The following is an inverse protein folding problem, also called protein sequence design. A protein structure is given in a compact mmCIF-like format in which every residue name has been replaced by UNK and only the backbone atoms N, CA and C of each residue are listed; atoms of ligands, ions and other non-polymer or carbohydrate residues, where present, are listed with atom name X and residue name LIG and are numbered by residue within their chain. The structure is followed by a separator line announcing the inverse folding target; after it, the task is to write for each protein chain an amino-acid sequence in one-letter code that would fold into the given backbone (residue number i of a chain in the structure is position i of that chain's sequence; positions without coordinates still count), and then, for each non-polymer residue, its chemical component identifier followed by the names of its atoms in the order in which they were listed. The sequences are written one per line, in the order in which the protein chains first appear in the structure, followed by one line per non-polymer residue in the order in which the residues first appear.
data_IF_755708067591
#
_entry.id   IF_755708067591
#
_cell.length_a   1.000
_cell.length_b   1.000
_cell.length_c   1.000
_cell.angle_alpha   90.00
_cell.angle_beta   90.00
_cell.angle_gamma   90.00
#
_symmetry.space_group_name_H-M   'P 1'
#
loop_
_entity.id
_entity.type
_entity.pdbx_description
1 polymer ?
#
# COMPACT_ATOMS: atom_id res chain seq x y z
N UNK A 1 6.32 -3.84 -5.65
CA UNK A 1 5.48 -2.63 -5.89
C UNK A 1 6.38 -0.90 -5.97
N UNK A 2 7.20 -0.44 -4.69
CA UNK A 2 7.75 0.59 -4.41
C UNK A 2 9.11 0.40 -5.72
N UNK A 3 9.60 -0.53 -6.02
CA UNK A 3 10.37 -0.34 -7.77
C UNK A 3 9.60 0.03 -8.81
N UNK A 4 8.52 -0.43 -9.19
CA UNK A 4 7.79 -0.24 -10.54
C UNK A 4 7.32 1.17 -10.48
N UNK A 5 7.10 1.84 -9.47
CA UNK A 5 7.03 3.34 -8.92
C UNK A 5 7.86 3.94 -9.08
N UNK A 6 9.17 3.84 -8.36
CA UNK A 6 10.37 5.02 -8.74
C UNK A 6 10.96 4.59 -9.91
N UNK A 7 11.01 3.81 -10.80
CA UNK A 7 11.65 3.40 -12.21
C UNK A 7 10.73 4.59 -13.30
N UNK A 8 9.49 5.11 -12.77
CA UNK A 8 8.95 5.72 -13.50
C UNK A 8 8.86 7.55 -13.40
N UNK A 9 9.54 7.78 -12.25
CA UNK A 9 9.48 9.21 -11.63
C UNK A 9 10.38 10.08 -12.25
N UNK A 10 11.61 9.63 -12.99
CA UNK A 10 12.60 10.03 -13.63
C UNK A 10 11.44 10.82 -14.93
N UNK A 11 10.50 10.48 -15.28
CA UNK A 11 10.01 10.76 -16.73
C UNK A 11 8.88 11.19 -16.67
N UNK A 12 8.37 11.81 -15.46
CA UNK A 12 7.75 12.51 -14.98
C UNK A 12 7.97 14.19 -14.92
N UNK A 13 7.51 14.86 -16.07
CA UNK A 13 8.04 15.83 -16.20
C UNK A 13 7.12 17.19 -14.99
N UNK A 14 7.42 16.72 -13.80
CA UNK A 14 6.71 17.77 -12.69
C UNK A 14 7.63 18.16 -11.95
N UNK A 15 8.10 19.30 -11.98
CA UNK A 15 8.99 19.59 -11.06
C UNK A 15 8.31 19.38 -9.50
N UNK A 16 9.86 19.16 -8.74
CA UNK A 16 9.89 18.35 -7.42
C UNK A 16 9.16 17.16 -7.28
N UNK A 17 8.19 16.50 -8.16
CA UNK A 17 7.72 15.48 -8.08
C UNK A 17 8.54 14.14 -7.36
N UNK A 18 9.43 14.30 -7.41
CA UNK A 18 10.31 13.14 -7.00
C UNK A 18 10.53 13.32 -4.89
N UNK A 19 10.62 14.58 -4.77
CA UNK A 19 10.42 14.66 -3.46
C UNK A 19 9.10 14.64 -2.99
N UNK A 20 8.09 15.07 -3.31
CA UNK A 20 6.57 15.00 -3.25
C UNK A 20 6.75 13.19 -2.98
N UNK A 21 7.17 12.63 -4.00
CA UNK A 21 7.00 11.51 -4.19
C UNK A 21 8.24 10.35 -2.82
N UNK A 22 8.72 11.05 -2.26
CA UNK A 22 9.45 10.59 -1.57
C UNK A 22 8.98 10.71 -0.43
N UNK A 23 8.22 12.04 0.17
CA UNK A 23 7.69 12.53 1.27
C UNK A 23 6.41 11.60 1.59
N UNK A 24 5.98 11.29 0.49
CA UNK A 24 4.48 10.45 0.41
C UNK A 24 5.23 9.15 0.84
N UNK A 25 6.45 8.46 0.45
CA UNK A 25 6.73 7.21 0.74
C UNK A 25 7.14 7.39 2.33
N UNK A 26 7.61 8.38 2.37
CA UNK A 26 8.35 7.99 3.82
C UNK A 26 7.35 8.07 5.20
N UNK A 27 6.29 8.46 4.51
CA UNK A 27 5.05 8.71 5.33
C UNK A 27 4.36 7.31 5.47
N UNK A 28 4.64 6.37 4.88
CA UNK A 28 4.63 4.97 4.42
C UNK A 28 5.17 3.76 4.87
N UNK A 29 6.24 4.58 5.44
CA UNK A 29 7.64 3.75 5.99
C UNK A 29 7.71 3.55 7.59
N UNK A 30 7.68 2.55 8.25
CA UNK A 30 8.04 2.56 9.69
C UNK A 30 9.15 3.67 9.80
N UNK A 31 8.38 4.13 11.20
CA UNK A 31 9.88 4.66 11.69
C UNK A 31 11.18 4.05 11.96
N UNK A 32 12.35 4.87 11.92
CA UNK A 32 13.46 4.39 12.08
C UNK A 32 13.96 3.78 10.83
N UNK A 33 12.83 3.41 9.51
CA UNK A 33 14.08 2.83 8.16
C UNK A 33 14.00 3.58 7.39
N UNK A 34 13.48 4.65 7.74
CA UNK A 34 13.94 6.15 6.95
C UNK A 34 14.84 6.32 6.09
N UNK A 35 16.18 6.35 7.01
CA UNK A 35 17.63 6.47 5.80
C UNK A 35 17.86 5.23 5.26
N UNK A 36 17.71 4.22 5.56
CA UNK A 36 17.88 3.04 5.03
C UNK A 36 17.17 3.43 2.87
N UNK A 37 16.07 3.52 3.33
CA UNK A 37 15.26 3.70 2.28
C UNK A 37 15.37 4.85 1.24
N UNK A 38 16.14 6.20 1.85
CA UNK A 38 16.27 7.14 1.64
C UNK A 38 17.59 6.83 0.41
N UNK A 39 18.42 6.43 0.80
CA UNK A 39 19.38 6.30 0.37
C UNK A 39 19.25 5.37 -1.19
N UNK A 40 18.70 4.59 -1.02
CA UNK A 40 17.86 3.55 -1.89
C UNK A 40 17.17 3.97 -3.24
N UNK A 41 16.30 4.95 -2.53
CA UNK A 41 14.90 5.89 -2.93
C UNK A 41 16.22 7.37 -4.30
N UNK A 42 16.89 7.81 -3.73
CA UNK A 42 17.35 8.90 -4.06
C UNK A 42 18.97 8.23 -5.69
N UNK A 43 19.32 7.03 -5.14
CA UNK A 43 19.99 6.53 -6.39
C UNK A 43 19.16 5.95 -7.46
N UNK A 44 17.86 5.33 -7.15
CA UNK A 44 16.93 4.94 -8.06
C UNK A 44 16.51 6.14 -9.15
N UNK A 45 15.52 7.06 -8.09
CA UNK A 45 15.15 8.07 -8.72
C UNK A 45 16.15 9.23 -9.68
N UNK A 46 17.66 9.29 -9.14
CA UNK A 46 17.93 10.58 -9.73
C UNK A 46 18.48 10.16 -10.97
N UNK A 47 18.58 8.41 -11.77
CA UNK A 47 19.41 8.04 -12.61
C UNK A 47 18.51 7.78 -13.62
N UNK A 48 18.89 8.64 -14.73
CA UNK A 48 17.67 7.98 -16.01
C UNK A 48 18.70 7.17 -16.62
N UNK A 49 18.24 5.60 -16.19
CA UNK A 49 19.01 4.42 -16.89
C UNK A 49 18.00 3.75 -17.94
N UNK A 50 17.85 4.44 -19.47
CA UNK A 50 16.69 3.80 -20.25
C UNK A 50 17.05 2.16 -20.38
N UNK A 51 18.16 1.74 -20.30
CA UNK A 51 18.43 0.86 -20.93
C UNK A 51 18.09 -0.49 -20.02
N UNK A 52 18.02 -0.25 -18.64
CA UNK A 52 18.09 -0.97 -17.24
C UNK A 52 16.42 -0.62 -16.73
N UNK A 53 15.73 0.12 -17.40
CA UNK A 53 13.96 0.35 -17.17
C UNK A 53 13.26 -0.60 -17.60
N UNK A 54 13.49 -1.19 -18.83
CA UNK A 54 12.79 -2.48 -19.37
C UNK A 54 13.19 -3.67 -18.43
N UNK A 55 14.22 -4.07 -17.65
CA UNK A 55 14.12 -5.57 -17.24
C UNK A 55 13.62 -5.56 -15.75
N UNK A 56 14.32 -3.69 -14.73
CA UNK A 56 13.77 -3.94 -13.76
C UNK A 56 12.12 -3.75 -13.80
N UNK A 57 11.31 -2.95 -14.57
CA UNK A 57 10.12 -2.74 -14.84
C UNK A 57 9.49 -4.28 -15.21
N UNK A 58 9.80 -5.02 -15.76
CA UNK A 58 9.35 -6.10 -16.12
C UNK A 58 9.50 -7.34 -14.70
N UNK A 59 10.52 -7.26 -14.63
CA UNK A 59 11.51 -8.29 -13.03
C UNK A 59 10.32 -7.54 -11.73
N UNK A 60 9.97 -5.69 -11.56
CA UNK A 60 9.13 -5.71 -10.50
C UNK A 60 7.60 -5.87 -10.96
N UNK A 61 6.95 -6.05 -11.89
CA UNK A 61 5.67 -6.81 -12.12
C UNK A 61 5.69 -8.47 -11.66
N UNK A 62 6.83 -9.04 -12.11
CA UNK A 62 6.89 -10.29 -11.65
C UNK A 62 6.67 -10.31 -10.33
N UNK A 63 7.44 -9.78 -9.62
CA UNK A 63 7.99 -10.10 -7.76
C UNK A 63 6.54 -8.82 -7.44
N UNK A 64 6.00 -8.30 -7.45
CA UNK A 64 4.97 -7.70 -7.09
C UNK A 64 3.56 -8.29 -7.11
N UNK A 65 3.43 -8.90 -8.68
CA UNK A 65 2.48 -10.19 -9.01
C UNK A 65 2.43 -11.70 -8.12
N UNK A 66 3.88 -11.79 -7.81
CA UNK A 66 4.18 -13.21 -6.83
C UNK A 66 3.76 -12.37 -5.40
N UNK A 67 4.09 -11.52 -5.06
CA UNK A 67 3.75 -10.61 -3.44
C UNK A 67 1.82 -10.60 -3.24
N UNK A 68 1.74 -10.15 -4.19
CA UNK A 68 0.17 -10.21 -4.68
C UNK A 68 -1.00 -11.56 -4.57
N UNK A 69 0.00 -12.79 -5.18
CA UNK A 69 -0.41 -14.42 -5.81
C UNK A 69 -0.59 -15.13 -4.02
N UNK A 70 0.47 -14.73 -3.31
CA UNK A 70 1.06 -15.46 -2.06
C UNK A 70 -0.30 -14.33 -0.95
N UNK A 71 -0.50 -13.52 -1.05
CA UNK A 71 -2.15 -12.75 0.09
C UNK A 71 -3.21 -13.45 -0.64
N UNK A 72 -3.12 -14.08 -2.15
CA UNK A 72 -4.41 -14.72 -2.38
C UNK A 72 -4.76 -16.09 -2.27
N UNK A 73 -3.22 -16.64 -2.00
CA UNK A 73 -2.76 -17.56 -1.21
C UNK A 73 -3.49 -18.41 -0.08
N UNK A 74 -2.80 -17.30 0.79
CA UNK A 74 -3.60 -17.05 2.04
C UNK A 74 -5.16 -16.66 2.23
N UNK A 75 -5.63 -15.96 1.35
CA UNK A 75 -7.42 -16.45 1.36
C UNK A 75 -7.69 -17.34 1.27
N UNK A 76 -7.73 -18.20 0.09
CA UNK A 76 -7.91 -19.73 -0.56
C UNK A 76 -7.83 -20.66 0.46
N UNK A 77 -6.60 -20.42 1.57
CA UNK A 77 -6.24 -21.29 2.70
C UNK A 77 -7.28 -21.03 4.32
N UNK A 78 -8.33 -19.79 4.13
CA UNK A 78 -9.31 -19.38 4.48
C UNK A 78 -10.07 -20.64 5.08
N UNK A 79 -10.38 -21.17 6.20
CA UNK A 79 -11.56 -22.16 6.81
C UNK A 79 -12.70 -21.95 6.04
N UNK A 80 -13.61 -20.43 5.59
CA UNK A 80 -14.60 -19.73 5.52
C UNK A 80 -14.79 -20.54 3.59
N UNK A 81 -13.71 -20.47 3.29
CA UNK A 81 -13.52 -20.48 1.63
C UNK A 81 -13.68 -21.82 0.99
N UNK A 82 -14.43 -22.03 0.10
CA UNK A 82 -14.76 -23.78 -0.48
C UNK A 82 -14.15 -23.58 -2.10
N UNK A 83 -14.28 -23.06 -2.77
CA UNK A 83 -14.03 -22.50 -3.75
C UNK A 83 -12.36 -21.88 -4.30
N UNK A 84 -11.91 -22.12 -4.39
CA UNK A 84 -10.48 -22.31 -5.08
C UNK A 84 -10.17 -21.73 -6.70
N UNK A 85 -9.30 -20.76 -6.94
CA UNK A 85 -8.77 -21.05 -8.57
C UNK A 85 -7.94 -22.00 -9.11
N UNK A 86 -7.73 -22.50 -10.21
CA UNK A 86 -6.30 -22.94 -10.74
C UNK A 86 -4.92 -21.86 -10.89
N UNK A 87 -4.17 -22.39 -10.35
CA UNK A 87 -2.88 -21.14 -10.10
C UNK A 87 -2.84 -20.51 -11.21
N UNK A 88 -3.04 -20.86 -12.47
CA UNK A 88 -2.26 -20.26 -13.63
C UNK A 88 -3.52 -19.27 -13.52
N UNK A 89 -4.56 -19.20 -13.46
CA UNK A 89 -5.73 -18.73 -13.52
C UNK A 89 -5.50 -17.35 -12.63
N UNK A 90 -5.56 -17.90 -11.14
CA UNK A 90 -5.08 -17.08 -9.84
C UNK A 90 -3.86 -16.40 -10.54
N UNK A 91 -2.44 -16.69 -10.90
CA UNK A 91 -1.37 -15.95 -11.05
C UNK A 91 -1.93 -14.71 -12.17
N UNK A 92 -2.57 -14.58 -13.32
CA UNK A 92 -3.44 -13.89 -14.00
C UNK A 92 -3.77 -12.02 -13.37
N UNK A 93 -4.65 -13.11 -12.80
CA UNK A 93 -5.74 -12.10 -11.83
C UNK A 93 -5.05 -11.40 -10.67
N UNK A 94 -4.16 -12.12 -10.12
CA UNK A 94 -2.91 -11.50 -9.20
C UNK A 94 -2.05 -10.36 -9.70
N UNK A 95 -1.84 -10.71 -11.31
CA UNK A 95 -0.49 -9.41 -12.04
C UNK A 95 -1.77 -8.08 -12.07
N UNK A 96 -3.29 -8.85 -12.81
CA UNK A 96 -4.01 -7.66 -13.54
C UNK A 96 -4.07 -6.49 -11.91
N UNK A 97 -4.54 -7.29 -10.60
CA UNK A 97 -4.84 -6.28 -9.61
C UNK A 97 -3.03 -6.14 -9.30
N UNK A 98 -1.85 -6.28 -9.65
CA UNK A 98 -0.77 -5.42 -9.10
C UNK A 98 -0.98 -4.44 -10.21
N UNK A 99 -1.32 -4.72 -11.32
CA UNK A 99 -0.92 -3.04 -12.37
C UNK A 99 -1.94 -2.37 -11.51
N UNK A 100 -3.38 -2.25 -11.33
CA UNK A 100 -4.23 -1.89 -11.25
C UNK A 100 -3.82 -1.30 -9.52
N UNK A 101 -3.37 -1.90 -9.03
CA UNK A 101 -2.94 -0.76 -7.49
C UNK A 101 -1.87 -0.57 -7.53
N UNK A 102 -0.83 -0.54 -8.71
CA UNK A 102 -0.11 0.31 -8.85
C UNK A 102 -0.94 1.70 -9.33
N UNK A 103 -1.39 1.80 -10.19
CA UNK A 103 -2.15 2.81 -10.83
C UNK A 103 -3.07 4.00 -10.34
N UNK A 104 -3.66 3.02 -9.27
CA UNK A 104 -4.54 3.74 -8.11
C UNK A 104 -3.57 4.11 -7.92
N UNK A 105 -2.37 3.64 -6.87
CA UNK A 105 -1.28 4.46 -5.70
C UNK A 105 -1.14 5.87 -7.11
N UNK A 106 -0.44 5.65 -8.10
CA UNK A 106 0.03 6.74 -8.59
C UNK A 106 -0.98 7.69 -9.19
N UNK A 107 -2.24 7.44 -9.75
CA UNK A 107 -3.35 8.23 -10.03
C UNK A 107 -3.78 8.93 -8.98
N UNK A 108 -3.67 8.35 -7.38
CA UNK A 108 -3.70 9.26 -6.25
C UNK A 108 -3.11 10.14 -6.07
N UNK A 109 -1.45 9.82 -6.31
CA UNK A 109 -0.69 10.83 -6.07
C UNK A 109 -0.95 12.32 -6.70
N UNK A 110 -0.74 11.57 -7.79
CA UNK A 110 -1.30 12.70 -9.34
C UNK A 110 -2.25 14.01 -9.05
N UNK A 111 -3.37 13.00 -8.67
CA UNK A 111 -4.91 13.77 -7.77
C UNK A 111 -4.54 14.73 -6.98
N UNK A 112 -3.80 14.56 -5.57
CA UNK A 112 -3.41 14.92 -4.79
C UNK A 112 -2.52 16.10 -4.98
N UNK A 113 -1.47 16.14 -6.00
CA UNK A 113 -0.60 17.16 -6.35
C UNK A 113 -1.65 17.98 -7.08
N UNK A 114 -2.14 17.67 -8.39
CA UNK A 114 -2.95 18.63 -9.01
C UNK A 114 -4.03 19.32 -7.78
N UNK A 115 -4.45 18.73 -6.89
CA UNK A 115 -5.39 19.59 -5.98
C UNK A 115 -4.57 20.37 -5.15
N UNK A 116 -3.36 19.94 -4.46
CA UNK A 116 -2.25 21.11 -3.84
C UNK A 116 -1.75 22.35 -5.00
N UNK A 117 -1.93 21.56 -6.39
CA UNK A 117 -1.71 23.11 -7.40
C UNK A 117 -2.52 24.03 -7.51
N UNK A 118 -3.94 23.52 -7.75
CA UNK A 118 -5.35 24.25 -7.53
C UNK A 118 -5.64 25.09 -6.23
N UNK A 119 -5.14 24.09 -5.54
CA UNK A 119 -5.23 25.34 -3.78
C UNK A 119 -4.26 26.56 -4.14
N UNK A 120 -3.17 26.59 -4.43
CA UNK A 120 -2.01 27.84 -4.66
C UNK A 120 -2.91 28.91 -5.12
N UNK A 121 -4.12 28.35 -6.11
CA UNK A 121 -4.86 29.96 -7.10
C UNK A 121 -5.45 30.12 -6.39
N UNK A 122 -5.74 31.78 -6.05
CA UNK A 122 -6.86 32.52 -5.46
C UNK A 122 -7.84 31.95 -4.81
N UNK A 123 -8.74 31.29 -5.93
CA UNK A 123 -10.16 30.49 -6.06
C UNK A 123 -10.25 30.05 -5.05
N UNK A 124 -9.13 29.44 -4.15
CA UNK A 124 -9.70 28.83 -2.58
C UNK A 124 -9.22 29.71 -1.41
N UNK A 125 -9.11 30.94 -1.54
CA UNK A 125 -8.50 31.81 -0.55
C UNK A 125 -9.70 31.78 0.83
N UNK A 126 -10.90 31.62 0.57
CA UNK A 126 -11.93 31.19 1.19
C UNK A 126 -11.34 30.35 2.08
N UNK A 127 -11.18 29.14 1.69
CA UNK A 127 -10.75 27.77 2.29
C UNK A 127 -9.53 27.62 3.43
N UNK A 128 -8.20 28.26 2.89
CA UNK A 128 -7.44 28.64 3.16
C UNK A 128 -7.28 29.51 4.98
N UNK A 129 -8.51 30.34 5.13
CA UNK A 129 -8.47 30.67 6.04
C UNK A 129 -8.68 29.50 7.65
N UNK A 130 -8.56 28.31 7.43
CA UNK A 130 -8.29 27.11 8.41
C UNK A 130 -6.91 26.54 8.69
N UNK A 131 -5.92 26.32 8.92
CA UNK A 131 -5.00 25.65 8.78
C UNK A 131 -5.00 24.21 8.79
N UNK A 132 -5.96 23.56 9.71
CA UNK A 132 -6.34 22.27 9.62
C UNK A 132 -7.25 21.69 8.52
N UNK A 133 -7.58 22.64 7.81
CA UNK A 133 -9.03 21.94 6.79
C UNK A 133 -7.83 21.45 5.90
N UNK A 134 -6.57 22.13 5.32
CA UNK A 134 -5.78 20.65 4.17
C UNK A 134 -5.61 19.55 4.54
N UNK A 135 -4.85 19.50 5.68
CA UNK A 135 -3.75 18.36 6.60
C UNK A 135 -5.05 17.44 6.46
N UNK A 136 -6.19 17.35 7.32
CA UNK A 136 -7.35 16.77 7.14
C UNK A 136 -8.26 16.42 6.27
N UNK A 137 -8.25 17.23 5.34
CA UNK A 137 -8.52 16.16 3.52
C UNK A 137 -7.60 15.29 3.66
N UNK A 138 -6.05 15.73 3.66
CA UNK A 138 -4.76 15.02 2.88
C UNK A 138 -5.46 13.52 3.49
N UNK A 139 -5.40 13.71 5.02
CA UNK A 139 -5.23 12.44 5.60
C UNK A 139 -6.76 11.41 4.99
N UNK A 140 -7.94 12.35 5.50
CA UNK A 140 -8.92 11.24 4.66
C UNK A 140 -8.85 11.23 3.52
N UNK A 141 -8.20 11.75 2.15
CA UNK A 141 -8.04 11.02 0.80
C UNK A 141 -7.24 9.50 0.78
N UNK A 142 -6.14 10.00 1.70
CA UNK A 142 -4.89 8.41 1.48
C UNK A 142 -5.64 7.22 2.76
N UNK A 143 -6.74 8.05 3.62
CA UNK A 143 -7.28 6.64 4.41
C UNK A 143 -8.68 6.11 3.43
N UNK A 144 -9.33 6.92 2.67
CA UNK A 144 -10.05 6.56 1.41
C UNK A 144 -9.19 5.37 0.15
N UNK A 145 -8.42 5.99 -0.18
CA UNK A 145 -7.36 5.15 -0.98
C UNK A 145 -6.89 3.97 -0.60
N UNK A 146 -6.38 3.71 0.54
CA UNK A 146 -5.86 2.43 1.45
C UNK A 146 -7.24 1.48 1.52
N UNK A 147 -8.25 1.98 1.75
CA UNK A 147 -9.89 1.50 2.04
C UNK A 147 -9.85 0.76 0.85
N UNK A 148 -10.00 1.50 -0.31
CA UNK A 148 -10.28 1.00 -1.94
C UNK A 148 -8.97 -0.17 -2.48
N UNK A 149 -7.99 0.03 -2.00
CA UNK A 149 -6.69 -0.65 -2.23
C UNK A 149 -6.61 -2.03 -1.36
N UNK A 150 -7.28 -2.11 -0.20
CA UNK A 150 -7.83 -3.27 0.84
C UNK A 150 -8.85 -3.75 0.46
N UNK A 151 -10.36 -3.04 -0.31
CA UNK A 151 -11.64 -3.75 -0.82
C UNK A 151 -11.78 -4.56 -2.24
N UNK A 152 -10.18 -3.96 -2.41
CA UNK A 152 -9.82 -4.59 -3.79
C UNK A 152 -8.90 -5.70 -4.11
N UNK A 153 -8.16 -6.07 -3.10
CA UNK A 153 -7.76 -7.00 -2.51
C UNK A 153 -8.83 -8.34 -2.31
N UNK A 154 -9.40 -7.69 -1.44
CA UNK A 154 -10.68 -8.90 -0.71
C UNK A 154 -11.55 -9.13 -2.18
N UNK A 155 -11.98 -8.47 -2.51
CA UNK A 155 -13.23 -8.70 -4.01
C UNK A 155 -12.50 -9.19 -4.53
N UNK A 156 -10.92 -8.97 -5.99
CA UNK A 156 -10.56 -9.72 -6.65
C UNK A 156 -10.03 -11.33 -5.97
N UNK A 157 -9.64 -11.09 -5.17
CA UNK A 157 -8.94 -12.29 -3.61
C UNK A 157 -9.54 -13.63 -3.53
N UNK A 158 -10.85 -13.30 -3.58
CA UNK A 158 -12.02 -14.75 -3.96
C UNK A 158 -12.34 -14.69 -4.72
N UNK A 159 -13.00 -16.62 -5.22
CA UNK A 159 -13.74 -16.87 -6.15
C UNK A 159 -15.32 -16.87 -5.89
N UNK A 160 -15.54 -16.32 -4.59
CA UNK A 160 -17.05 -16.39 -4.08
C UNK A 160 -17.68 -15.18 -4.46
N UNK A 161 -18.89 -15.56 -5.07
CA UNK A 161 -19.61 -14.58 -5.56
C UNK A 161 -20.77 -14.05 -4.09
N UNK A 162 -21.22 -12.76 -4.55
CA UNK A 162 -21.76 -11.66 -3.52
C UNK A 162 -21.15 -11.25 -2.40
N UNK A 163 -19.98 -11.36 -2.13
CA UNK A 163 -19.55 -10.49 -0.99
C UNK A 163 -19.70 -9.17 -2.19
N UNK A 164 -19.73 -8.15 -1.30
CA UNK A 164 -19.83 -6.63 -1.25
C UNK A 164 -18.31 -5.76 -1.47
N UNK A 165 -18.00 -5.06 -1.87
CA UNK A 165 -16.97 -4.40 -2.02
C UNK A 165 -16.81 -3.85 -0.86
N UNK A 166 -17.46 -2.92 -0.82
CA UNK A 166 -17.34 -2.45 0.91
C UNK A 166 -17.20 -3.49 1.51
N UNK A 167 -17.04 -3.46 2.72
CA UNK A 167 -16.81 -4.54 3.87
C UNK A 167 -16.46 -4.46 5.23
N UNK A 168 -16.78 -4.96 6.04
CA UNK A 168 -16.37 -4.77 7.42
C UNK A 168 -15.18 -5.24 7.77
N UNK A 169 -14.37 -6.57 7.27
CA UNK A 169 -13.57 -6.42 6.98
C UNK A 169 -12.68 -5.84 6.83
N UNK A 170 -12.83 -4.81 5.28
CA UNK A 170 -11.89 -4.25 4.98
C UNK A 170 -11.59 -3.00 5.77
N UNK A 171 -12.66 -2.42 6.66
CA UNK A 171 -12.36 -1.52 7.71
C UNK A 171 -11.47 -1.34 8.91
N UNK A 172 -11.90 -3.07 9.11
CA UNK A 172 -11.43 -3.96 10.29
C UNK A 172 -9.76 -3.65 9.76
N UNK A 173 -9.65 -3.94 8.91
CA UNK A 173 -8.34 -4.04 8.38
C UNK A 173 -7.13 -2.77 8.10
N UNK A 174 -8.08 -1.61 8.03
CA UNK A 174 -7.49 -0.01 7.84
C UNK A 174 -7.57 0.44 9.08
N UNK A 175 -8.13 -0.08 10.14
CA UNK A 175 -8.36 0.64 11.47
C UNK A 175 -7.05 0.28 12.31
N UNK A 176 -7.01 -1.51 12.04
CA UNK A 176 -5.73 -2.31 12.52
C UNK A 176 -4.38 -2.01 11.84
N UNK A 177 -4.32 -1.87 10.63
CA UNK A 177 -3.05 -0.80 9.82
C UNK A 177 -2.86 0.51 10.60
N UNK A 178 -3.86 1.16 10.86
CA UNK A 178 -3.59 2.31 11.63
C UNK A 178 -2.85 2.38 12.94
N UNK A 179 -4.00 1.41 13.58
CA UNK A 179 -3.19 0.96 15.14
C UNK A 179 -1.33 0.47 15.00
N UNK A 180 -1.56 -0.39 14.07
CA UNK A 180 -0.21 -0.89 14.26
C UNK A 180 0.91 -0.18 13.66
N UNK A 181 0.90 0.50 13.01
CA UNK A 181 1.94 1.58 12.11
C UNK A 181 1.67 2.73 13.26
N UNK A 182 0.97 3.22 14.09
CA UNK A 182 1.33 4.28 15.29
C UNK A 182 2.05 3.34 16.14
N UNK A 183 1.74 2.21 16.62
CA UNK A 183 2.35 1.14 17.92
C UNK A 183 3.53 0.45 17.77
N UNK A 184 3.80 0.66 16.48
CA UNK A 184 5.23 0.25 15.72
C UNK A 184 5.98 0.94 15.80
N UNK A 185 5.37 2.50 14.97
CA UNK A 185 6.27 3.66 15.64
C UNK A 185 6.89 3.96 16.80
N UNK A 186 6.10 3.96 18.26
CA UNK A 186 6.44 3.52 19.62
C UNK A 186 7.78 2.55 19.76
N UNK A 187 7.16 1.20 19.11
CA UNK A 187 8.14 0.41 19.94
C UNK A 187 9.36 0.65 19.10
N UNK A 188 9.73 1.13 17.49
CA UNK A 188 10.95 1.56 17.34
C UNK A 188 11.71 2.67 18.47
N UNK A 189 10.85 3.68 18.43
CA UNK A 189 11.68 4.89 19.30
C UNK A 189 11.88 3.98 20.48
N UNK A 190 11.62 2.97 21.19
CA UNK A 190 11.75 3.20 22.73
C UNK A 190 12.74 1.73 22.72
N UNK A 191 13.15 1.03 21.26
CA UNK A 191 14.10 0.37 21.03
C UNK A 191 14.99 0.33 19.94
N UNK A 192 15.38 1.65 19.76
CA UNK A 192 16.32 2.32 19.23
C UNK A 192 17.58 1.78 19.41
N UNK A 193 17.85 1.23 20.38
CA UNK A 193 19.29 0.57 20.96
C UNK A 193 19.77 -0.86 20.11
N UNK A 194 18.60 -1.45 19.30
CA UNK A 194 19.01 -2.33 18.78
C UNK A 194 19.69 -2.20 17.08
N UNK A 195 19.05 -1.27 16.95
CA UNK A 195 19.67 0.04 14.85
C UNK A 195 21.16 -0.22 15.66
N UNK A 196 21.47 0.05 16.76
CA UNK A 196 22.98 0.34 17.11
C UNK A 196 23.75 -1.07 17.05
N UNK A 197 23.25 -1.94 17.45
CA UNK A 197 24.33 -3.14 17.49
C UNK A 197 24.18 -3.83 16.15
N UNK A 198 22.89 -4.23 15.07
CA UNK A 198 23.01 -4.72 14.01
C UNK A 198 22.87 -4.01 12.92
N UNK A 199 22.73 -2.64 13.14
CA UNK A 199 23.57 -1.52 11.36
C UNK A 199 22.19 -1.93 10.43
N UNK A 200 22.81 -1.77 9.61
CA UNK A 200 21.47 -1.92 8.35
C UNK A 200 20.48 -3.05 8.32
N UNK A 201 21.69 -4.44 9.19
CA UNK A 201 20.44 -5.40 9.67
C UNK A 201 19.24 -5.35 10.26
N UNK A 202 19.32 -4.36 11.41
CA UNK A 202 18.47 -4.56 11.89
C UNK A 202 17.21 -3.62 11.14
N UNK A 203 17.56 -2.65 10.72
CA UNK A 203 16.05 -1.83 9.43
C UNK A 203 15.78 -2.77 9.24
N UNK A 204 16.37 -3.74 7.95
CA UNK A 204 15.50 -4.66 7.34
C UNK A 204 14.75 -5.79 8.27
N UNK A 205 15.39 -6.27 9.72
CA UNK A 205 14.39 -7.10 10.24
C UNK A 205 13.00 -6.63 10.89
N UNK A 206 13.22 -5.38 11.72
CA UNK A 206 11.90 -4.36 11.49
C UNK A 206 11.39 -3.93 10.40
N UNK A 207 11.58 -3.99 9.26
CA UNK A 207 11.07 -3.51 7.97
C UNK A 207 10.01 -5.26 7.78
N UNK A 208 10.70 -6.39 8.08
CA UNK A 208 10.19 -7.21 7.69
C UNK A 208 9.31 -7.70 8.58
N UNK A 209 9.07 -8.01 9.75
CA UNK A 209 8.52 -7.54 10.91
C UNK A 209 6.97 -6.78 10.68
N UNK A 210 7.18 -5.90 10.31
CA UNK A 210 6.29 -4.50 10.24
C UNK A 210 5.27 -5.28 8.81
N UNK A 211 5.83 -5.59 7.57
CA UNK A 211 5.22 -6.45 6.54
C UNK A 211 4.67 -7.78 6.78
N UNK A 212 5.46 -8.64 7.85
CA UNK A 212 4.53 -9.48 8.46
C UNK A 212 3.37 -9.39 8.96
N UNK A 213 3.21 -8.66 10.16
CA UNK A 213 1.93 -8.11 10.66
C UNK A 213 1.38 -7.50 10.16
N UNK A 214 1.65 -6.84 8.91
CA UNK A 214 0.40 -6.03 7.88
C UNK A 214 -0.25 -7.11 7.63
N UNK A 215 0.57 -7.72 6.82
CA UNK A 215 -0.08 -9.67 6.12
C UNK A 215 -0.78 -10.12 6.86
N UNK A 216 -0.55 -10.16 8.09
CA UNK A 216 -1.23 -11.01 9.37
C UNK A 216 -2.61 -9.96 9.53
N UNK A 217 -2.48 -8.88 9.49
CA UNK A 217 -4.60 -8.37 9.69
C UNK A 217 -4.90 -8.17 8.45
N UNK A 218 -4.39 -8.14 7.40
CA UNK A 218 -4.79 -8.12 6.14
C UNK A 218 -6.04 -9.47 6.02
N UNK A 219 -4.76 -10.81 6.48
CA UNK A 219 -5.24 -12.41 6.86
C UNK A 219 -7.25 -12.23 7.37
N UNK A 220 -6.76 -11.79 8.38
CA UNK A 220 -7.59 -11.16 9.70
C UNK A 220 -9.17 -10.77 9.28
N UNK A 221 -8.53 -9.33 8.34
CA UNK A 221 -9.52 -8.70 7.93
C UNK A 221 -10.54 -9.54 6.56
N UNK A 222 -9.82 -10.46 5.67
CA UNK A 222 -10.49 -11.31 4.90
C UNK A 222 -10.84 -11.91 5.85
N UNK A 223 -10.66 -13.04 6.76
CA UNK A 223 -11.47 -14.45 7.58
C UNK A 223 -12.54 -13.94 8.27
N UNK A 224 -12.75 -12.44 8.62
CA UNK A 224 -13.98 -11.76 9.08
C UNK A 224 -15.02 -11.19 7.73
N UNK A 225 -14.84 -10.77 6.90
CA UNK A 225 -15.47 -11.10 5.84
C UNK A 225 -15.77 -12.22 5.24
N UNK A 226 -15.21 -13.29 5.24
CA UNK A 226 -15.68 -14.64 4.74
C UNK A 226 -16.88 -15.55 6.03
N UNK A 227 -16.14 -15.56 7.14
CA UNK A 227 -17.10 -15.43 8.39
C UNK A 227 -18.68 -14.73 8.23
N UNK A 228 -18.40 -13.32 8.38
CA UNK A 228 -19.78 -12.68 7.75
C UNK A 228 -20.56 -13.07 7.11
N UNK A 229 -20.25 -13.36 5.24
CA UNK A 229 -20.87 -14.04 4.38
C UNK A 229 -21.25 -15.33 4.38
N UNK A 230 -20.42 -16.26 5.27
CA UNK A 230 -21.23 -17.56 5.79
C UNK A 230 -22.59 -17.29 6.40
N UNK A 231 -22.18 -16.64 7.30
CA UNK A 231 -23.61 -16.59 8.38
C UNK A 231 -25.06 -16.21 7.78
N UNK A 232 -24.87 -14.73 6.86
CA UNK A 232 -26.07 -14.29 5.99
C UNK A 232 -26.30 -15.45 5.19
N UNK A 233 -25.62 -16.43 4.54
CA UNK A 233 -25.90 -17.44 3.62
C UNK A 233 -26.42 -18.93 4.50
N UNK A 234 -26.18 -18.94 5.73
CA UNK A 234 -26.63 -20.26 6.42
C UNK A 234 -28.64 -19.28 7.17
N UNK A 235 -28.60 -18.51 6.51
CA UNK A 235 -30.32 -17.64 7.73
C UNK A 235 -31.31 -17.62 6.35
N UNK A 236 -30.89 -18.37 5.27
CA UNK A 236 -31.36 -18.68 3.79
C UNK A 236 -31.65 -19.97 3.50
#
# INVERSE_FOLDING_TARGET
MQRLLLNLIPYIPIDDFQQDFWVFLDNLLPPGTHGFFEEIFMDIAGKKRAGLLSTVFVLSIFLTTNGINAVFGGFDNSYHVRATRGAVRQYFISMGVAMFLVFLILFSVILWLAFEYIQGMKIFSFFNSNPYFFPVVKKIFFICVAYLSVSILFHFGTVERGRHFFSAGALLTLVLFILTTYGFGVYIENFAQYNQLYGSIGALLIFLLYIWLNATILLLGFELNASLSNLRRGEK
#
